data_IF_481770614030
#
_entry.id   IF_481770614030
#
_cell.length_a   1.000
_cell.length_b   1.000
_cell.length_c   1.000
_cell.angle_alpha   90.00
_cell.angle_beta   90.00
_cell.angle_gamma   90.00
#
_symmetry.space_group_name_H-M   'P 1'
#
loop_
_entity.id
_entity.type
_entity.pdbx_description
1 polymer ?
#
# COMPACT_ATOMS: atom_id res chain seq x y z
N UNK A 1 -14.97 -4.19 -8.69
CA UNK A 1 -14.89 -4.92 -7.82
C UNK A 1 -13.95 -4.79 -6.44
N UNK A 2 -14.38 -4.81 -5.18
CA UNK A 2 -13.80 -5.16 -3.92
C UNK A 2 -13.54 -6.16 -3.78
N UNK A 3 -12.03 -6.31 -3.23
CA UNK A 3 -11.23 -7.42 -2.69
C UNK A 3 -10.60 -7.39 -1.97
N UNK A 4 -10.14 -8.66 -0.91
CA UNK A 4 -8.41 -8.65 -0.48
C UNK A 4 -7.34 -8.45 -0.96
N UNK A 5 -6.45 -7.38 -0.72
CA UNK A 5 -5.65 -7.23 -1.32
C UNK A 5 -4.36 -8.58 -0.79
N UNK A 6 -3.54 -8.46 -1.73
CA UNK A 6 -2.41 -9.46 -2.04
C UNK A 6 -1.01 -9.51 -1.89
N UNK A 7 0.04 -9.64 -1.83
CA UNK A 7 1.20 -8.76 -1.89
C UNK A 7 1.60 -8.39 -3.20
N UNK A 8 1.40 -8.84 -4.46
CA UNK A 8 1.39 -8.72 -5.96
C UNK A 8 0.30 -7.44 -6.03
N UNK A 9 -0.51 -6.74 -5.09
CA UNK A 9 -0.80 -5.24 -5.09
C UNK A 9 -0.10 -4.60 -4.89
N UNK A 10 1.17 -4.65 -4.27
CA UNK A 10 2.31 -3.26 -3.97
C UNK A 10 2.41 -2.01 -4.91
N UNK A 11 2.82 -2.87 -6.02
CA UNK A 11 2.95 -1.30 -7.38
C UNK A 11 1.84 0.04 -7.32
N UNK A 12 0.74 -0.99 -7.42
CA UNK A 12 -0.45 0.00 -7.84
C UNK A 12 -0.69 0.49 -6.35
N UNK A 13 -0.95 -0.29 -5.28
CA UNK A 13 -1.06 0.74 -4.30
C UNK A 13 0.23 1.80 -3.60
N UNK A 14 1.28 1.54 -3.86
CA UNK A 14 2.90 2.44 -3.76
C UNK A 14 2.57 3.67 -4.95
N UNK A 15 1.89 3.48 -6.00
CA UNK A 15 1.89 4.53 -6.72
C UNK A 15 0.39 5.44 -6.34
N UNK A 16 -0.23 4.69 -5.74
CA UNK A 16 -1.64 5.36 -4.94
C UNK A 16 -0.66 6.41 -4.18
N UNK A 17 -0.43 5.57 -3.16
CA UNK A 17 0.60 6.18 -1.64
C UNK A 17 1.27 7.30 -2.02
N UNK A 18 2.21 6.87 -3.22
CA UNK A 18 3.42 8.13 -3.08
C UNK A 18 3.48 9.37 -3.08
N UNK A 19 2.32 9.97 -3.81
CA UNK A 19 1.79 11.60 -3.63
C UNK A 19 1.54 11.60 -2.57
N UNK A 20 1.01 11.20 -1.59
CA UNK A 20 0.73 11.44 -0.06
C UNK A 20 1.70 11.59 0.74
N UNK A 21 2.92 10.79 -0.10
CA UNK A 21 4.38 10.93 1.02
C UNK A 21 5.36 12.15 0.54
N UNK A 22 5.29 12.59 -0.68
CA UNK A 22 6.07 12.90 -1.62
C UNK A 22 5.66 14.68 -1.58
N UNK A 23 4.15 14.78 -1.90
CA UNK A 23 3.39 15.87 -2.02
C UNK A 23 2.44 16.44 -0.84
N UNK A 24 1.66 15.42 0.10
CA UNK A 24 0.95 15.39 0.74
C UNK A 24 1.35 15.41 1.94
N UNK A 25 0.03 15.70 2.95
CA UNK A 25 -0.11 15.62 4.58
C UNK A 25 -0.82 14.47 4.99
N UNK A 26 -1.01 13.39 3.94
CA UNK A 26 -2.22 12.61 4.58
C UNK A 26 -0.89 11.45 5.15
N UNK A 27 0.18 11.28 4.56
CA UNK A 27 1.32 10.29 5.37
C UNK A 27 2.04 11.46 6.56
N UNK A 28 2.94 10.56 7.38
CA UNK A 28 4.35 11.33 8.22
C UNK A 28 5.19 10.79 7.61
N UNK A 29 5.34 9.93 6.51
CA UNK A 29 6.29 9.40 6.09
C UNK A 29 7.03 10.13 5.41
N UNK A 30 8.65 10.06 5.11
CA UNK A 30 9.22 11.44 4.85
C UNK A 30 9.66 11.06 3.07
N UNK A 31 10.14 9.67 2.86
CA UNK A 31 10.46 8.97 2.06
C UNK A 31 9.68 8.11 1.52
N UNK A 32 8.95 7.75 0.22
CA UNK A 32 8.35 6.72 0.07
C UNK A 32 9.03 5.18 -0.10
N UNK A 33 8.47 4.41 0.64
CA UNK A 33 8.64 2.76 0.58
C UNK A 33 9.23 2.30 -0.84
N UNK A 34 9.77 1.62 -0.54
CA UNK A 34 10.39 0.82 -1.75
C UNK A 34 9.17 -0.39 -1.97
N UNK A 35 9.30 -0.60 -3.53
CA UNK A 35 8.17 -1.97 -3.78
C UNK A 35 8.06 -3.31 -2.56
N UNK A 36 8.93 -3.54 -2.34
CA UNK A 36 9.00 -4.81 -1.79
C UNK A 36 8.70 -4.53 -0.09
N UNK A 37 9.67 -3.18 0.33
CA UNK A 37 8.79 -3.12 2.29
C UNK A 37 7.37 -2.99 2.00
N UNK A 38 6.51 -2.29 0.84
CA UNK A 38 5.14 -2.35 1.04
C UNK A 38 4.77 -3.47 0.46
N UNK A 39 4.71 -4.43 -0.14
CA UNK A 39 4.66 -5.77 -0.04
C UNK A 39 4.86 -7.18 1.09
N UNK A 40 5.95 -6.42 1.82
CA UNK A 40 5.67 -6.76 3.60
C UNK A 40 4.54 -6.17 4.07
N UNK A 41 4.38 -4.99 3.91
CA UNK A 41 3.38 -4.40 4.76
C UNK A 41 2.19 -5.12 4.59
N UNK A 42 1.65 -5.14 3.30
CA UNK A 42 0.70 -5.96 3.14
C UNK A 42 0.54 -7.63 3.90
N UNK A 43 1.75 -8.35 3.28
CA UNK A 43 1.77 -9.45 4.51
C UNK A 43 1.65 -9.09 5.58
N UNK A 44 2.34 -8.71 6.34
CA UNK A 44 2.36 -8.13 8.04
C UNK A 44 0.76 -8.21 8.27
N UNK A 45 0.10 -6.91 7.23
CA UNK A 45 -1.02 -6.66 8.14
C UNK A 45 -1.85 -7.83 7.64
N UNK A 46 -2.22 -8.69 6.95
CA UNK A 46 -2.52 -9.81 6.50
C UNK A 46 -2.75 -11.20 7.35
N UNK A 47 -1.70 -10.49 8.29
CA UNK A 47 -1.65 -11.98 9.14
C UNK A 47 -2.68 -11.64 10.51
N UNK A 48 -3.26 -10.37 10.87
CA UNK A 48 -4.13 -9.96 11.78
C UNK A 48 -5.47 -9.29 11.09
N UNK A 49 -5.72 -8.82 10.10
CA UNK A 49 -6.23 -7.57 9.71
C UNK A 49 -6.47 -8.08 8.07
N UNK A 50 -7.86 -7.04 8.02
CA UNK A 50 -7.59 -7.20 6.43
C UNK A 50 -7.34 -5.62 5.87
N UNK A 51 -7.11 -6.22 4.56
CA UNK A 51 -6.36 -4.97 3.79
C UNK A 51 -7.38 -5.16 2.43
N UNK A 52 -8.07 -4.20 1.84
CA UNK A 52 -9.18 -4.46 0.78
C UNK A 52 -8.20 -3.40 -0.33
N UNK A 53 -8.79 -3.54 -1.58
CA UNK A 53 -8.01 -2.88 -2.41
C UNK A 53 -9.91 -3.13 -3.49
N UNK A 54 -9.68 -2.10 -4.56
CA UNK A 54 -10.34 -1.74 -5.45
C UNK A 54 -10.25 -1.96 -6.68
N UNK A 55 -10.17 -2.73 -7.77
CA UNK A 55 -9.77 -2.57 -8.75
C UNK A 55 -11.24 -2.89 -9.48
N UNK A 56 -10.99 -1.86 -10.99
CA UNK A 56 -11.96 -1.61 -11.56
C UNK A 56 -12.82 -2.46 -12.69
#
# INVERSE_FOLDING_TARGET
MIRSATPDDAAACLDIYRPAVVDGVASFELTPPTEAEFAARIEKALENWAWLVFEH
#
